data_IF_758161971824
#
_entry.id   IF_758161971824
#
_cell.length_a   1.000
_cell.length_b   1.000
_cell.length_c   1.000
_cell.angle_alpha   90.00
_cell.angle_beta   90.00
_cell.angle_gamma   90.00
#
_symmetry.space_group_name_H-M   'P 1'
#
loop_
_entity.id
_entity.type
_entity.pdbx_description
1 polymer ?
#
# COMPACT_ATOMS: atom_id res chain seq x y z
N UNK A 1 -0.03 -8.28 23.16
CA UNK A 1 0.43 -7.19 22.55
C UNK A 1 0.09 -6.83 21.33
N UNK A 2 0.34 -5.65 21.03
CA UNK A 2 0.58 -5.85 19.94
C UNK A 2 1.62 -5.92 18.82
N UNK A 3 1.31 -5.63 17.47
CA UNK A 3 2.40 -5.56 16.92
C UNK A 3 2.42 -4.37 16.42
N UNK A 4 3.66 -4.40 15.79
CA UNK A 4 3.21 -2.78 15.00
C UNK A 4 2.53 -2.45 14.04
N UNK A 5 1.94 -1.61 13.60
CA UNK A 5 0.60 -1.61 12.99
C UNK A 5 1.49 -0.64 11.91
N UNK A 6 2.39 -0.52 11.39
CA UNK A 6 3.24 0.13 10.15
C UNK A 6 2.74 -0.31 9.00
N UNK A 7 2.57 -1.62 8.97
CA UNK A 7 2.11 -2.40 7.03
C UNK A 7 0.73 -2.14 7.32
N UNK A 8 -0.03 -1.49 8.50
CA UNK A 8 -2.10 -1.03 8.25
C UNK A 8 -2.54 -2.43 7.69
N UNK A 9 -3.58 -1.91 7.42
CA UNK A 9 -4.49 -3.28 6.65
C UNK A 9 -4.22 -3.19 4.81
N UNK A 10 -3.31 -4.78 5.10
CA UNK A 10 -2.69 -4.94 3.69
C UNK A 10 -3.98 -5.62 2.80
N UNK A 11 -4.76 -5.87 3.34
CA UNK A 11 -5.70 -6.93 2.66
C UNK A 11 -6.95 -5.82 2.10
N UNK A 12 -6.85 -4.98 2.55
CA UNK A 12 -7.87 -3.71 2.00
C UNK A 12 -7.02 -3.11 1.32
N UNK A 13 -5.48 -2.89 0.90
CA UNK A 13 -5.01 -2.28 0.10
C UNK A 13 -4.59 -3.21 -1.19
N UNK A 14 -4.67 -4.11 -0.64
CA UNK A 14 -4.67 -5.08 -1.96
C UNK A 14 -5.97 -5.19 -2.88
N UNK A 15 -7.27 -5.11 -2.14
CA UNK A 15 -8.48 -4.85 -2.75
C UNK A 15 -8.98 -3.53 -3.20
N UNK A 16 -7.86 -2.36 -2.66
CA UNK A 16 -7.72 -1.03 -3.24
C UNK A 16 -7.27 -0.76 -4.44
N UNK A 17 -6.07 -1.50 -4.87
CA UNK A 17 -5.30 -1.41 -6.05
C UNK A 17 -6.03 -2.75 -7.19
N UNK A 18 -6.97 -3.56 -6.57
CA UNK A 18 -7.49 -4.64 -7.22
C UNK A 18 -8.77 -3.42 -7.86
N UNK A 19 -9.15 -3.21 -7.19
CA UNK A 19 -10.65 -1.81 -7.66
C UNK A 19 -10.06 -0.96 -8.58
N UNK A 20 -8.82 -0.34 -8.47
CA UNK A 20 -8.13 0.53 -9.27
C UNK A 20 -8.00 0.14 -10.83
N UNK A 21 -7.88 -1.10 -11.05
CA UNK A 21 -7.72 -1.49 -12.33
C UNK A 21 -6.12 -0.93 -12.08
N UNK A 22 -4.96 -0.99 -11.97
CA UNK A 22 -3.81 -1.42 -11.91
C UNK A 22 -3.03 -2.68 -11.46
N UNK A 23 -2.42 -2.79 -12.51
CA UNK A 23 -1.23 -4.27 -12.52
C UNK A 23 -0.28 -3.71 -10.90
N UNK A 24 -0.20 -4.70 -10.20
CA UNK A 24 0.96 -4.84 -9.50
C UNK A 24 2.40 -4.52 -9.83
N UNK A 25 2.51 -4.63 -11.17
CA UNK A 25 3.53 -3.90 -11.45
C UNK A 25 3.62 -2.46 -11.81
N UNK A 26 2.47 -1.89 -12.09
CA UNK A 26 2.43 -0.65 -12.42
C UNK A 26 2.48 0.08 -11.44
N UNK A 27 2.02 -0.49 -10.28
CA UNK A 27 1.96 0.33 -8.73
C UNK A 27 3.46 0.67 -8.67
N UNK A 28 4.34 -0.84 -8.70
CA UNK A 28 5.53 -0.88 -8.26
C UNK A 28 6.41 -0.43 -8.56
N UNK A 29 5.96 0.25 -10.20
CA UNK A 29 6.42 1.60 -10.87
C UNK A 29 6.74 2.68 -10.64
N UNK A 30 5.28 2.95 -10.03
CA UNK A 30 5.42 4.49 -9.40
C UNK A 30 5.51 4.61 -8.16
N UNK A 31 5.91 3.68 -7.55
CA UNK A 31 6.45 3.59 -6.05
C UNK A 31 7.87 3.80 -6.80
N UNK A 32 8.18 3.35 -7.27
CA UNK A 32 9.91 3.31 -8.10
C UNK A 32 10.44 1.94 -6.94
N UNK A 33 9.92 0.88 -7.12
CA UNK A 33 10.16 -0.08 -6.33
C UNK A 33 10.22 -1.77 -7.48
N UNK A 34 10.66 -2.83 -7.08
CA UNK A 34 10.29 -3.80 -8.37
C UNK A 34 9.20 -4.07 -7.90
N UNK A 35 8.85 -5.18 -8.59
CA UNK A 35 7.29 -6.24 -8.46
C UNK A 35 7.67 -6.99 -6.75
N UNK A 36 9.09 -7.46 -6.89
CA UNK A 36 9.15 -8.05 -5.28
C UNK A 36 9.26 -7.43 -4.26
N UNK A 37 9.81 -6.46 -4.42
CA UNK A 37 9.43 -5.67 -3.25
C UNK A 37 8.55 -5.09 -2.57
N UNK A 38 7.28 -4.61 -3.94
CA UNK A 38 5.79 -4.51 -3.88
C UNK A 38 5.76 -5.79 -2.95
N UNK A 39 5.45 -6.53 -3.96
CA UNK A 39 4.56 -7.85 -3.05
C UNK A 39 5.59 -8.34 -1.62
N UNK A 40 6.59 -8.03 -1.70
CA UNK A 40 6.86 -8.27 0.04
C UNK A 40 6.44 -7.24 0.89
N UNK A 41 6.10 -5.76 0.52
CA UNK A 41 5.26 -5.29 1.84
C UNK A 41 3.91 -5.20 1.23
N UNK A 42 3.15 -5.71 0.60
CA UNK A 42 1.99 -6.19 0.64
C UNK A 42 1.64 -7.48 1.34
N UNK A 43 2.83 -8.34 1.34
CA UNK A 43 2.74 -9.56 2.56
C UNK A 43 2.57 -9.22 4.09
N UNK A 44 3.06 -7.66 4.32
CA UNK A 44 3.57 -7.66 5.51
C UNK A 44 5.01 -7.86 6.34
N UNK A 45 5.91 -8.18 4.93
CA UNK A 45 7.09 -8.28 5.28
C UNK A 45 8.08 -7.51 5.89
N UNK A 46 7.44 -5.73 5.17
CA UNK A 46 8.10 -4.64 4.62
C UNK A 46 7.57 -3.67 5.00
N UNK A 47 7.69 -2.86 5.56
CA UNK A 47 6.67 -1.60 5.87
C UNK A 47 6.60 -0.70 4.80
N UNK A 48 5.70 -0.09 4.38
CA UNK A 48 5.50 1.30 3.39
C UNK A 48 6.01 2.63 4.34
N UNK A 49 7.01 2.50 3.46
CA UNK A 49 7.44 4.42 4.49
C UNK A 49 6.59 5.83 3.70
N UNK A 50 6.53 6.85 4.86
CA UNK A 50 5.38 7.47 4.35
C UNK A 50 4.99 8.35 2.91
N UNK A 51 6.66 8.45 2.17
CA UNK A 51 6.64 8.45 1.33
C UNK A 51 5.80 7.49 0.56
N UNK A 52 5.93 6.95 0.35
CA UNK A 52 5.34 5.27 -0.53
C UNK A 52 4.05 5.30 0.04
N UNK A 53 3.71 5.84 1.14
CA UNK A 53 2.07 5.55 1.35
C UNK A 53 1.69 6.55 0.83
N UNK A 54 2.37 8.22 0.72
CA UNK A 54 1.59 9.05 0.07
C UNK A 54 1.10 8.91 -1.18
N UNK A 55 2.55 8.04 -2.34
CA UNK A 55 2.24 8.02 -3.32
C UNK A 55 0.99 7.53 -3.51
N UNK A 56 0.89 6.08 -2.77
CA UNK A 56 -0.08 5.64 -3.14
C UNK A 56 -1.30 5.96 -3.12
N UNK A 57 -1.81 6.78 -2.07
CA UNK A 57 -2.85 7.57 -2.09
C UNK A 57 -2.91 8.73 -3.51
N UNK A 58 -1.81 9.37 -3.78
CA UNK A 58 -2.23 9.64 -5.26
C UNK A 58 -2.30 8.66 -6.62
N UNK A 59 -1.37 7.41 -6.32
CA UNK A 59 -1.66 6.85 -7.84
C UNK A 59 -2.90 6.31 -7.41
N UNK A 60 -3.43 5.66 -6.67
CA UNK A 60 -4.56 4.94 -6.68
C UNK A 60 -5.60 6.06 -6.03
N UNK A 61 -5.51 6.80 -6.19
CA UNK A 61 -6.35 7.72 -6.07
C UNK A 61 -7.53 7.93 -4.51
N UNK A 62 -6.78 7.45 -3.77
CA UNK A 62 -7.79 7.12 -2.07
C UNK A 62 -8.07 7.95 -1.67
N UNK A 63 -9.31 8.42 -1.01
CA UNK A 63 -9.77 8.94 -0.04
C UNK A 63 -9.02 8.99 0.93
N UNK A 64 -9.23 9.83 2.25
CA UNK A 64 -8.16 9.96 3.35
C UNK A 64 -8.92 9.22 3.97
N UNK A 65 -10.17 8.98 4.12
CA UNK A 65 -10.83 7.44 5.00
C UNK A 65 -10.21 6.48 4.24
N UNK A 66 -10.30 5.95 2.75
CA UNK A 66 -8.89 4.65 2.62
C UNK A 66 -8.21 4.75 2.88
N UNK A 67 -7.57 6.13 2.64
CA UNK A 67 -5.83 5.71 3.10
C UNK A 67 -5.80 5.48 4.73
N UNK A 68 -6.78 6.23 5.21
CA UNK A 68 -6.68 5.91 7.10
C UNK A 68 -7.17 4.78 6.95
N UNK A 69 -7.67 4.20 6.39
CA UNK A 69 -8.53 2.57 6.57
C UNK A 69 -7.51 1.77 6.17
N UNK A 70 -6.19 1.79 5.84
CA UNK A 70 -5.29 1.51 5.29
C UNK A 70 -4.00 1.06 6.30
N UNK A 71 -3.53 2.92 6.55
CA UNK A 71 -2.23 3.06 6.83
C UNK A 71 -2.64 3.50 8.80
N UNK A 72 -4.04 3.80 9.04
CA UNK A 72 -3.76 3.92 10.33
C UNK A 72 -3.73 3.21 11.65
N UNK A 73 -3.22 3.45 12.74
CA UNK A 73 -3.12 2.93 13.55
C UNK A 73 -3.58 2.71 14.81
#
# INVERSE_FOLDING_TARGET
>A
MRKPKRTGNMELLRELIDRSGMSLTNVAKALNMTYVALNNKLKGEYVFTLDEALTLKKVLNLTQSEWNAVFDE
#
